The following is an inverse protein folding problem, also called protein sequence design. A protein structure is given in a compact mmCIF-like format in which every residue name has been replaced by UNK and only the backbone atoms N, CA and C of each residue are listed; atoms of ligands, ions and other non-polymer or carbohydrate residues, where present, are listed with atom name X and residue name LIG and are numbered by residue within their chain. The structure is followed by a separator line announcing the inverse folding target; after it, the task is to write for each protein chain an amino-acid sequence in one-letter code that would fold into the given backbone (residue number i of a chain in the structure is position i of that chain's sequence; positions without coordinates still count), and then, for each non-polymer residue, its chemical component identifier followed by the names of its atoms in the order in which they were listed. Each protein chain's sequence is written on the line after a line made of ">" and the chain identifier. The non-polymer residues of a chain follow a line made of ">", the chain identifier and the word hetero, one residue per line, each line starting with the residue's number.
data_IF_232824956701
#
_entry.id   IF_232824956701
#
_cell.length_a   1.000
_cell.length_b   1.000
_cell.length_c   1.000
_cell.angle_alpha   90.00
_cell.angle_beta   90.00
_cell.angle_gamma   90.00
#
_symmetry.space_group_name_H-M   'P 1'
#
loop_
_entity.id
_entity.type
_entity.pdbx_description
1 polymer ?
#
# COMPACT_ATOMS: atom_id res chain seq x y z
N UNK A 1 12.91 23.61 -17.77
CA UNK A 1 14.10 23.19 -17.02
C UNK A 1 13.81 21.24 -16.95
N UNK A 2 14.85 20.83 -17.33
CA UNK A 2 14.48 18.65 -17.20
C UNK A 2 14.73 18.69 -15.09
N UNK A 3 13.93 18.25 -14.64
CA UNK A 3 14.23 17.79 -13.24
C UNK A 3 14.68 16.51 -12.95
N UNK A 4 15.13 16.12 -13.83
CA UNK A 4 15.36 14.44 -13.85
C UNK A 4 16.71 14.64 -13.04
N UNK A 5 17.13 13.38 -11.94
CA UNK A 5 18.45 13.64 -11.59
C UNK A 5 18.70 12.39 -11.99
N UNK A 6 20.19 11.73 -12.20
CA UNK A 6 20.65 10.97 -12.88
C UNK A 6 21.33 9.97 -11.57
N UNK A 7 21.32 8.61 -11.71
CA UNK A 7 21.85 8.02 -10.29
C UNK A 7 23.60 7.72 -10.52
N UNK A 8 23.88 7.65 -10.22
CA UNK A 8 25.46 7.72 -10.18
C UNK A 8 25.96 6.45 -9.55
N UNK A 9 25.56 6.08 -8.14
CA UNK A 9 26.35 5.00 -7.11
C UNK A 9 24.95 4.53 -6.50
N UNK A 10 24.89 3.14 -6.20
CA UNK A 10 23.66 2.78 -5.22
C UNK A 10 24.24 1.74 -4.48
N UNK A 11 23.92 2.01 -3.09
CA UNK A 11 24.59 0.90 -2.03
C UNK A 11 22.67 0.70 -1.05
N UNK A 12 22.21 -0.70 -1.02
CA UNK A 12 21.52 -1.01 0.10
C UNK A 12 22.40 -1.03 1.15
N UNK A 13 21.48 -0.55 2.32
CA UNK A 13 22.15 -0.53 3.71
C UNK A 13 21.44 -1.03 4.34
N UNK A 14 19.86 -1.55 3.92
CA UNK A 14 19.33 -2.84 4.85
C UNK A 14 18.40 -3.50 3.59
N UNK A 15 17.98 -5.21 4.16
CA UNK A 15 17.41 -5.54 3.00
C UNK A 15 16.51 -6.31 4.07
N UNK A 16 15.30 -6.14 4.60
CA UNK A 16 14.19 -7.16 5.19
C UNK A 16 13.18 -8.09 4.25
N UNK A 17 12.41 -8.20 5.28
CA UNK A 17 11.27 -9.09 4.75
C UNK A 17 10.11 -8.09 4.00
N UNK A 18 9.98 -7.19 4.26
CA UNK A 18 8.81 -6.13 3.77
C UNK A 18 9.85 -4.70 3.15
N UNK A 19 10.64 -3.99 3.64
CA UNK A 19 11.23 -2.95 2.98
C UNK A 19 12.59 -3.44 2.90
N UNK A 20 13.33 -2.58 1.74
CA UNK A 20 14.85 -2.27 1.67
C UNK A 20 15.43 -0.79 1.70
N UNK A 21 16.13 -0.41 2.36
CA UNK A 21 16.27 0.98 2.65
C UNK A 21 17.99 0.90 1.72
N UNK A 22 17.64 1.93 0.87
CA UNK A 22 18.78 2.55 -0.07
C UNK A 22 19.68 4.04 -0.09
N UNK A 23 21.01 3.72 -0.51
CA UNK A 23 21.62 4.87 -0.55
C UNK A 23 21.99 5.32 -1.68
N UNK A 24 21.28 6.25 -2.92
CA UNK A 24 22.28 6.80 -3.89
C UNK A 24 22.81 7.70 -4.09
N UNK A 25 23.89 7.87 -4.58
CA UNK A 25 24.37 9.26 -4.35
C UNK A 25 24.16 9.64 -6.20
N UNK A 26 23.86 10.61 -6.38
CA UNK A 26 23.04 11.29 -7.82
C UNK A 26 23.61 12.36 -7.90
N UNK A 27 23.49 12.67 -9.75
CA UNK A 27 23.70 14.26 -9.92
C UNK A 27 22.23 14.55 -10.29
N UNK A 28 22.25 15.86 -9.93
CA UNK A 28 21.19 17.00 -9.85
C UNK A 28 21.22 17.26 -11.86
N UNK A 29 19.89 18.04 -11.47
CA UNK A 29 19.84 18.95 -12.58
C UNK A 29 21.01 19.72 -13.12
N UNK A 30 21.48 20.53 -11.86
CA UNK A 30 22.85 21.47 -12.29
C UNK A 30 23.89 20.70 -12.22
N UNK A 31 24.11 19.74 -12.63
CA UNK A 31 25.38 19.06 -12.22
C UNK A 31 26.17 18.81 -11.11
N UNK A 32 25.30 19.12 -9.97
CA UNK A 32 26.18 18.88 -8.12
C UNK A 32 25.66 17.53 -7.93
N UNK A 33 26.50 16.96 -7.21
CA UNK A 33 26.19 15.42 -6.78
C UNK A 33 24.99 15.96 -5.28
N UNK A 34 24.53 14.99 -5.46
CA UNK A 34 23.63 14.73 -4.05
C UNK A 34 23.18 13.15 -3.26
N UNK A 35 22.90 13.12 -2.18
CA UNK A 35 22.64 12.05 -1.93
C UNK A 35 20.75 11.90 -1.60
N UNK A 36 20.48 10.08 -2.05
CA UNK A 36 19.42 10.17 -1.74
C UNK A 36 19.33 9.19 -0.85
N UNK A 37 18.06 8.92 0.22
CA UNK A 37 17.99 8.17 1.41
C UNK A 37 16.56 7.73 0.74
N UNK A 38 16.29 6.55 0.52
CA UNK A 38 14.84 6.04 -0.13
C UNK A 38 14.32 4.48 0.71
N UNK A 39 13.06 3.74 0.98
CA UNK A 39 12.78 3.27 0.79
C UNK A 39 12.39 2.12 -0.20
N UNK A 40 12.26 1.11 -0.55
CA UNK A 40 11.57 -0.11 -1.60
C UNK A 40 10.27 -0.52 -0.92
N UNK A 41 9.45 -0.32 -1.69
CA UNK A 41 8.41 -1.01 -0.85
C UNK A 41 7.83 -1.98 -2.17
N UNK A 42 6.51 -3.25 -2.14
CA UNK A 42 6.22 -4.09 -3.19
C UNK A 42 5.05 -2.86 -3.42
N UNK A 43 4.52 -2.31 -3.14
CA UNK A 43 3.45 -1.49 -3.01
C UNK A 43 2.35 -2.02 -2.43
N UNK A 44 0.91 -1.58 -2.49
CA UNK A 44 -0.24 -2.14 -1.99
C UNK A 44 -1.68 -1.86 -2.81
N UNK A 45 -2.67 -2.56 -2.48
CA UNK A 45 -3.97 -2.45 -3.21
C UNK A 45 -4.82 -2.07 -1.59
N UNK A 46 -5.96 -1.24 -2.25
CA UNK A 46 -6.80 -0.81 -1.10
C UNK A 46 -8.58 -1.11 -2.21
N UNK A 47 -9.72 -1.15 -0.92
CA UNK A 47 -10.78 -1.21 -1.39
C UNK A 47 -11.45 -0.05 -0.39
N UNK A 48 -12.02 0.64 -1.32
CA UNK A 48 -13.48 1.44 -0.99
C UNK A 48 -14.64 0.55 -0.99
N UNK A 49 -15.14 0.46 0.06
CA UNK A 49 -16.36 -0.07 -0.25
C UNK A 49 -17.40 0.65 0.77
N UNK A 50 -18.36 1.15 0.31
CA UNK A 50 -19.97 1.55 0.94
C UNK A 50 -20.77 1.29 0.66
N UNK A 51 -21.64 1.13 1.95
CA UNK A 51 -23.05 0.26 1.99
C UNK A 51 -23.50 1.19 2.80
N UNK A 52 -24.73 1.91 2.38
CA UNK A 52 -26.12 2.41 3.03
C UNK A 52 -25.35 3.93 3.53
N UNK A 53 -24.06 4.47 2.90
CA UNK A 53 -24.12 5.90 3.27
C UNK A 53 -23.03 5.74 4.01
N UNK A 54 -22.24 4.06 4.39
CA UNK A 54 -21.45 3.77 5.67
C UNK A 54 -20.16 3.71 4.68
N UNK A 55 -18.55 3.73 5.31
CA UNK A 55 -17.59 3.10 4.70
C UNK A 55 -16.71 1.78 5.77
N UNK A 56 -16.41 0.99 4.82
CA UNK A 56 -16.43 -0.47 5.72
C UNK A 56 -15.32 -0.22 5.99
N UNK A 57 -14.85 -0.16 6.95
CA UNK A 57 -13.18 0.42 8.04
C UNK A 57 -12.65 -1.20 8.57
N UNK A 58 -11.37 -1.26 8.33
CA UNK A 58 -10.76 -2.36 9.16
C UNK A 58 -10.25 -1.77 10.59
N UNK A 59 -9.85 -1.74 11.63
CA UNK A 59 -9.65 -1.73 12.90
C UNK A 59 -8.29 -2.33 13.28
N UNK A 60 -6.98 -2.01 13.29
CA UNK A 60 -5.87 -2.96 13.12
C UNK A 60 -4.75 -1.83 14.18
N UNK A 61 -4.04 -2.41 15.14
CA UNK A 61 -2.73 -1.95 15.64
C UNK A 61 -1.34 -1.88 14.92
N UNK A 62 -1.11 -0.39 14.69
CA UNK A 62 -0.09 0.05 14.17
C UNK A 62 1.17 -0.38 15.07
N UNK A 63 1.92 -0.76 14.94
CA UNK A 63 3.17 -0.91 15.64
C UNK A 63 4.02 0.35 15.68
N UNK A 64 3.97 0.76 14.29
CA UNK A 64 4.81 1.94 14.19
C UNK A 64 4.40 3.22 15.20
N UNK A 65 2.98 3.65 15.04
CA UNK A 65 2.13 4.31 15.61
C UNK A 65 1.79 4.13 17.51
N UNK A 66 2.07 2.65 17.63
CA UNK A 66 1.40 2.51 19.11
C UNK A 66 0.12 2.35 19.08
N UNK A 67 -0.80 2.14 18.28
CA UNK A 67 -1.88 2.66 18.51
C UNK A 67 -2.50 1.72 17.45
N UNK A 68 -4.47 1.53 17.68
CA UNK A 68 -4.97 1.25 16.82
C UNK A 68 -5.48 2.29 15.95
N UNK A 69 -6.00 1.92 14.56
CA UNK A 69 -5.75 2.88 13.45
C UNK A 69 -7.10 2.25 12.48
N UNK A 70 -8.15 2.91 11.97
CA UNK A 70 -9.22 2.85 11.20
C UNK A 70 -8.49 3.12 10.39
N UNK A 71 -8.50 1.76 9.15
CA UNK A 71 -7.99 2.28 7.52
C UNK A 71 -8.88 1.31 6.77
N UNK A 72 -8.99 1.94 5.21
CA UNK A 72 -9.74 1.19 4.32
C UNK A 72 -9.24 -0.65 4.33
N UNK A 73 -9.48 -1.88 3.79
CA UNK A 73 -9.23 -2.97 3.61
C UNK A 73 -7.97 -2.59 2.52
N UNK A 74 -6.68 -3.36 2.98
CA UNK A 74 -5.61 -2.79 2.32
C UNK A 74 -4.56 -4.24 2.34
N UNK A 75 -3.84 -4.34 1.38
CA UNK A 75 -2.85 -5.45 2.02
C UNK A 75 -1.70 -5.35 0.55
N UNK A 76 -0.41 -5.35 0.94
CA UNK A 76 0.57 -5.75 -0.18
C UNK A 76 0.44 -6.14 -0.88
N UNK A 77 0.69 -6.15 -2.09
CA UNK A 77 1.53 -6.67 -3.46
C UNK A 77 2.01 -7.97 -3.30
N UNK A 78 2.19 -8.87 -3.56
CA UNK A 78 3.03 -10.35 -4.06
C UNK A 78 3.87 -9.84 -4.98
N UNK A 79 5.08 -10.44 -4.68
CA UNK A 79 5.78 -10.79 -6.51
C UNK A 79 4.75 -10.95 -7.77
N UNK A 80 5.15 -9.83 -8.95
CA UNK A 80 4.24 -9.86 -9.73
C UNK A 80 2.84 -10.00 -9.87
N UNK A 81 2.35 -10.09 -8.49
CA UNK A 81 0.95 -10.04 -8.52
C UNK A 81 -0.35 -8.30 -9.24
N UNK A 82 -1.23 -8.83 -9.72
CA UNK A 82 -2.11 -7.90 -10.40
C UNK A 82 -2.78 -7.40 -9.15
N UNK A 83 -2.10 -5.57 -8.87
CA UNK A 83 -3.27 -4.84 -8.14
C UNK A 83 -4.41 -5.36 -7.71
N UNK A 84 -5.26 -5.65 -8.91
CA UNK A 84 -7.24 -5.81 -8.91
C UNK A 84 -7.13 -7.00 -7.98
N UNK A 85 -6.28 -8.25 -8.45
CA UNK A 85 -6.19 -9.38 -7.84
C UNK A 85 -5.95 -9.30 -6.45
N UNK A 86 -4.69 -8.62 -6.22
CA UNK A 86 -4.71 -8.21 -4.62
C UNK A 86 -5.96 -7.48 -3.90
N UNK A 87 -6.43 -6.63 -4.34
CA UNK A 87 -7.67 -6.18 -3.75
C UNK A 87 -8.63 -6.57 -3.88
N UNK A 88 -8.54 -7.47 -4.39
CA UNK A 88 -10.06 -8.36 -4.36
C UNK A 88 -9.62 -9.62 -2.90
N UNK A 89 -8.52 -10.13 -3.58
CA UNK A 89 -7.93 -11.19 -2.03
C UNK A 89 -8.15 -10.52 -0.61
N UNK A 90 -7.42 -9.42 -0.88
CA UNK A 90 -7.45 -8.49 0.87
C UNK A 90 -8.77 -7.75 0.78
N UNK A 91 -9.60 -7.92 0.09
CA UNK A 91 -11.18 -7.45 0.95
C UNK A 91 -11.38 -8.57 1.26
N UNK A 92 -11.47 -9.90 0.16
CA UNK A 92 -12.07 -10.79 0.86
C UNK A 92 -11.59 -11.63 2.45
N UNK A 93 -9.94 -11.69 2.34
CA UNK A 93 -9.16 -12.03 3.40
C UNK A 93 -9.85 -11.29 4.53
N UNK A 94 -9.76 -10.02 4.53
CA UNK A 94 -9.42 -8.81 5.99
C UNK A 94 -11.06 -8.45 6.27
N UNK A 95 -11.98 -8.87 5.62
CA UNK A 95 -13.45 -8.24 5.69
C UNK A 95 -14.47 -9.12 5.44
N UNK A 96 -14.12 -10.23 4.80
CA UNK A 96 -15.22 -11.28 4.23
C UNK A 96 -16.38 -10.65 3.31
N UNK A 97 -15.83 -9.79 2.36
CA UNK A 97 -16.85 -8.82 1.19
C UNK A 97 -15.94 -9.86 0.00
N UNK A 98 -16.81 -10.13 -0.93
CA UNK A 98 -16.15 -9.97 -2.21
C UNK A 98 -17.07 -9.47 -3.28
N UNK A 99 -16.35 -8.64 -3.99
CA UNK A 99 -17.26 -7.32 -4.78
C UNK A 99 -16.78 -7.55 -6.04
N UNK A 100 -17.26 -6.69 -7.25
CA UNK A 100 -16.85 -6.35 -8.51
C UNK A 100 -16.03 -5.18 -8.28
N UNK A 101 -14.72 -4.83 -8.42
CA UNK A 101 -13.61 -3.64 -8.41
C UNK A 101 -13.38 -2.91 -9.24
N UNK A 102 -13.53 -1.84 -9.27
CA UNK A 102 -13.17 -0.31 -10.10
C UNK A 102 -12.07 0.19 -10.38
N UNK A 103 -11.29 0.21 -10.39
CA UNK A 103 -9.64 1.21 -10.03
C UNK A 103 -10.31 2.92 -10.16
N UNK A 104 -10.07 2.94 -9.16
CA UNK A 104 -10.25 4.67 -8.53
C UNK A 104 -9.20 5.50 -9.13
N UNK A 105 -7.43 5.44 -8.11
CA UNK A 105 -6.99 5.83 -7.94
C UNK A 105 -5.44 5.22 -7.89
N UNK A 106 -4.30 5.58 -8.26
CA UNK A 106 -3.07 5.23 -7.74
C UNK A 106 -2.51 6.32 -7.06
N UNK A 107 -2.26 6.48 -5.77
CA UNK A 107 -1.92 7.44 -4.82
C UNK A 107 0.01 7.16 -4.52
N UNK A 108 0.99 7.86 -4.17
CA UNK A 108 2.16 7.90 -3.56
C UNK A 108 2.19 8.45 -2.21
N UNK A 109 1.77 7.16 -1.23
CA UNK A 109 1.49 7.91 -0.01
C UNK A 109 2.83 8.46 0.64
N UNK A 110 4.44 8.48 0.75
CA UNK A 110 5.34 8.93 0.66
C UNK A 110 6.07 9.37 -0.28
N UNK A 111 6.02 10.18 -1.13
CA UNK A 111 6.66 10.00 -2.66
C UNK A 111 8.15 10.99 -1.83
N UNK A 112 8.59 11.09 -0.71
CA UNK A 112 9.73 11.79 -0.64
C UNK A 112 10.72 11.19 -0.29
N UNK A 113 10.62 9.70 -0.02
CA UNK A 113 11.65 8.65 0.55
C UNK A 113 10.83 7.62 0.39
N UNK A 114 9.95 6.64 -0.26
CA UNK A 114 9.33 5.89 -0.47
C UNK A 114 8.96 5.58 -1.93
N UNK A 115 9.27 4.33 -2.73
CA UNK A 115 8.84 3.97 -4.03
C UNK A 115 7.47 3.72 -4.23
N UNK A 116 6.74 3.30 -2.62
CA UNK A 116 5.50 2.56 -2.57
C UNK A 116 4.14 3.49 -3.48
N UNK A 117 3.51 2.45 -4.04
CA UNK A 117 2.23 3.09 -4.68
C UNK A 117 1.15 1.82 -4.30
N UNK A 118 0.02 2.83 -3.62
CA UNK A 118 -1.02 2.36 -3.42
C UNK A 118 -2.55 2.30 -4.38
N UNK A 119 -3.17 1.05 -5.19
CA UNK A 119 -3.43 1.72 -5.89
C UNK A 119 -5.41 0.97 -5.18
N UNK A 120 -6.28 2.05 -5.46
CA UNK A 120 -7.32 2.37 -4.79
C UNK A 120 -8.78 1.84 -5.74
N UNK A 121 -9.61 0.72 -5.35
CA UNK A 121 -10.84 0.25 -5.79
C UNK A 121 -11.65 0.70 -5.05
N UNK A 122 -12.77 0.71 -5.84
CA UNK A 122 -13.81 1.00 -5.49
C UNK A 122 -14.97 -0.41 -5.29
N UNK A 123 -15.52 -1.06 -4.92
CA UNK A 123 -16.41 -1.70 -4.72
C UNK A 123 -17.73 -2.23 -4.98
N UNK A 124 -18.17 -2.07 -5.89
CA UNK A 124 -19.21 -2.72 -6.59
C UNK A 124 -20.05 -3.83 -6.77
N UNK A 125 -21.17 -3.69 -6.46
CA UNK A 125 -22.14 -5.59 -6.12
C UNK A 125 -21.12 -6.17 -5.50
N UNK A 126 -21.22 -5.83 -4.05
CA UNK A 126 -20.43 -7.02 -3.25
C UNK A 126 -21.71 -7.85 -2.42
N UNK A 127 -20.85 -8.79 -2.01
CA UNK A 127 -22.02 -9.72 -0.98
C UNK A 127 -20.75 -10.24 -0.02
N UNK A 128 -21.34 -11.08 1.17
CA UNK A 128 -20.42 -11.27 2.51
C UNK A 128 -20.53 -12.65 1.85
N UNK A 129 -18.91 -13.54 2.21
CA UNK A 129 -18.49 -14.88 2.12
C UNK A 129 -18.05 -15.53 3.19
N UNK A 130 -18.03 -14.61 3.81
CA UNK A 130 -16.81 -14.70 5.20
C UNK A 130 -15.64 -14.43 5.28
N UNK A 131 -15.21 -13.92 6.66
CA UNK A 131 -13.88 -13.67 6.98
C UNK A 131 -12.86 -14.51 6.96
N UNK A 132 -11.70 -14.81 6.67
CA UNK A 132 -10.39 -15.54 6.43
C UNK A 132 -9.08 -14.38 6.95
N UNK A 133 -8.78 -14.43 7.82
CA UNK A 133 -7.70 -13.65 8.68
C UNK A 133 -6.09 -14.67 8.08
N UNK A 134 -5.36 -13.92 7.81
CA UNK A 134 -3.97 -14.77 7.91
C UNK A 134 -4.10 -14.87 9.23
N UNK A 135 -2.66 -16.18 9.22
CA UNK A 135 -2.06 -16.33 10.55
C UNK A 135 -1.44 -15.31 11.55
N UNK A 136 -1.59 -14.84 12.50
CA UNK A 136 -0.97 -13.38 13.22
C UNK A 136 -1.81 -12.16 13.17
N UNK A 137 -2.85 -11.95 11.77
CA UNK A 137 -3.56 -11.39 11.56
C UNK A 137 -4.72 -10.62 12.93
N UNK A 138 -4.74 -9.37 13.26
CA UNK A 138 -5.46 -9.18 14.46
C UNK A 138 -6.38 -7.94 13.65
N UNK A 139 -7.40 -8.04 13.35
CA UNK A 139 -8.46 -6.91 12.90
C UNK A 139 -9.64 -6.97 13.10
N UNK A 140 -10.32 -6.03 13.07
CA UNK A 140 -12.01 -5.76 13.66
C UNK A 140 -12.75 -4.69 12.27
N UNK A 141 -13.47 -4.97 11.82
CA UNK A 141 -14.33 -4.95 10.84
C UNK A 141 -15.76 -3.71 11.41
N UNK A 142 -15.76 -2.74 10.37
CA UNK A 142 -16.61 -1.58 11.27
C UNK A 142 -17.23 -0.85 9.66
N UNK A 143 -18.84 -0.56 9.94
CA UNK A 143 -18.93 0.54 8.82
C UNK A 143 -19.71 1.37 9.66
N UNK A 144 -18.83 2.64 9.12
CA UNK A 144 -19.05 3.93 10.16
C UNK A 144 -19.08 5.21 9.05
#
# INVERSE_FOLDING_TARGET
>A
MNLKEKKLISKTLYSGKIISLNLDEVELPNGKKAYREYVRHSGGASVLLVDNGKILLVKQFRYAYNKEIYEIPAGKLNVNEDPKIAAARELEEETGYRAELVHIASIYPTPGYTDEIIHIYLAEKFEFVGQRLDEGEFLNCHFI
#
